data_IF_485612835236
#
_entry.id   IF_485612835236
#
_cell.length_a   1.000
_cell.length_b   1.000
_cell.length_c   1.000
_cell.angle_alpha   90.00
_cell.angle_beta   90.00
_cell.angle_gamma   90.00
#
_symmetry.space_group_name_H-M   'P 1'
#
loop_
_entity.id
_entity.type
_entity.pdbx_description
1 polymer ?
#
# COMPACT_ATOMS: atom_id res chain seq x y z
N UNK A 1 -9.77 12.69 -25.48
CA UNK A 1 -9.53 13.61 -26.10
C UNK A 1 -9.01 14.83 -25.27
N UNK A 2 -9.49 14.86 -23.72
CA UNK A 2 -8.73 16.30 -22.95
C UNK A 2 -7.36 16.23 -22.73
N UNK A 3 -6.51 15.02 -22.76
CA UNK A 3 -5.02 15.02 -22.31
C UNK A 3 -4.48 15.62 -23.76
N UNK A 4 -4.48 15.20 -25.01
CA UNK A 4 -4.35 15.83 -25.67
C UNK A 4 -4.07 17.47 -26.09
N UNK A 5 -5.64 17.86 -26.37
CA UNK A 5 -5.17 19.60 -26.09
C UNK A 5 -5.05 20.07 -24.83
N UNK A 6 -4.91 19.50 -23.47
CA UNK A 6 -4.09 20.19 -23.03
C UNK A 6 -2.66 19.98 -22.98
N UNK A 7 -1.88 18.95 -24.00
CA UNK A 7 -0.42 19.53 -24.21
C UNK A 7 -0.18 19.91 -25.89
N UNK A 8 -0.98 20.32 -26.40
CA UNK A 8 -0.97 21.00 -27.70
C UNK A 8 -0.33 21.93 -28.05
N UNK A 9 -0.25 22.97 -26.99
CA UNK A 9 0.64 24.16 -26.68
C UNK A 9 2.12 24.03 -26.03
N UNK A 10 2.39 22.55 -25.82
CA UNK A 10 3.39 22.63 -25.14
C UNK A 10 4.00 23.11 -23.43
N UNK A 11 3.13 23.32 -22.69
CA UNK A 11 3.16 23.92 -21.50
C UNK A 11 3.95 23.12 -20.28
N UNK A 12 4.44 24.26 -19.99
CA UNK A 12 5.28 23.53 -18.78
C UNK A 12 4.73 22.67 -17.62
N UNK A 13 3.04 23.45 -17.40
CA UNK A 13 2.42 22.54 -16.50
C UNK A 13 1.13 22.48 -17.27
N UNK A 14 1.01 21.15 -16.66
CA UNK A 14 -0.32 20.53 -16.78
C UNK A 14 -1.29 19.91 -16.07
N UNK A 15 -2.53 20.38 -16.15
CA UNK A 15 -3.44 19.56 -14.57
C UNK A 15 -3.83 18.78 -15.68
N UNK A 16 -4.45 17.33 -15.00
CA UNK A 16 -5.74 16.68 -15.32
C UNK A 16 -6.39 16.49 -14.40
N UNK A 17 -7.91 16.18 -14.08
CA UNK A 17 -8.89 16.18 -13.28
C UNK A 17 -9.33 14.81 -13.51
N UNK A 18 -9.10 13.82 -13.12
CA UNK A 18 -10.07 12.46 -12.52
C UNK A 18 -9.24 12.02 -14.46
N UNK A 19 -8.19 11.68 -14.73
CA UNK A 19 -7.83 11.65 -15.81
C UNK A 19 -8.24 10.34 -16.37
N UNK A 20 -8.18 9.14 -15.61
CA UNK A 20 -9.31 7.93 -16.20
C UNK A 20 -10.68 7.48 -15.56
N UNK A 21 -10.94 8.44 -15.14
CA UNK A 21 -12.77 8.18 -14.89
C UNK A 21 -13.00 7.41 -16.03
N UNK A 22 -13.84 6.41 -15.99
CA UNK A 22 -14.89 6.00 -17.04
C UNK A 22 -13.95 5.15 -18.22
N UNK A 23 -12.78 4.62 -17.83
CA UNK A 23 -11.92 3.85 -18.64
C UNK A 23 -12.02 2.32 -18.75
N UNK A 24 -11.44 1.85 -19.26
CA UNK A 24 -11.53 0.22 -19.03
C UNK A 24 -9.88 -0.20 -18.76
N UNK A 25 -9.75 -1.01 -18.11
CA UNK A 25 -8.63 -1.50 -17.47
C UNK A 25 -7.38 -1.39 -18.27
N UNK A 26 -7.25 -1.46 -20.08
CA UNK A 26 -6.77 -1.29 -21.03
C UNK A 26 -5.86 -0.10 -21.13
N UNK A 27 -6.76 0.92 -21.49
CA UNK A 27 -6.74 2.37 -21.65
C UNK A 27 -6.65 2.80 -20.24
N UNK A 28 -6.67 2.72 -18.98
CA UNK A 28 -6.24 3.28 -17.92
C UNK A 28 -4.61 3.28 -18.31
N UNK A 29 -4.50 1.69 -18.76
CA UNK A 29 -2.66 1.77 -18.89
C UNK A 29 -1.92 2.30 -19.56
N UNK A 30 -2.83 2.66 -20.93
CA UNK A 30 -2.44 3.30 -21.39
C UNK A 30 -2.49 4.97 -21.31
N UNK A 31 -3.25 5.57 -20.76
CA UNK A 31 -3.05 7.17 -19.98
C UNK A 31 -1.96 7.17 -18.90
N UNK A 32 -1.71 5.68 -17.59
CA UNK A 32 -0.77 5.70 -17.01
C UNK A 32 0.49 5.82 -17.94
N UNK A 33 1.07 4.99 -19.09
CA UNK A 33 1.99 5.49 -19.63
C UNK A 33 2.16 6.83 -20.60
N UNK A 34 0.72 7.63 -21.00
CA UNK A 34 0.85 8.37 -21.64
C UNK A 34 1.40 10.00 -20.49
N UNK A 35 0.58 9.57 -19.49
CA UNK A 35 0.98 10.51 -18.26
C UNK A 35 2.51 10.72 -17.91
N UNK A 36 3.19 9.25 -17.45
CA UNK A 36 4.60 9.56 -18.05
C UNK A 36 5.60 9.97 -18.59
N UNK A 37 5.19 9.24 -19.96
CA UNK A 37 5.60 10.64 -21.04
C UNK A 37 5.93 11.68 -20.77
N UNK A 38 4.35 12.31 -20.67
CA UNK A 38 4.01 13.86 -20.90
C UNK A 38 5.20 14.25 -19.19
N UNK A 39 5.03 13.81 -17.89
CA UNK A 39 6.05 14.29 -17.13
C UNK A 39 7.61 13.88 -17.48
N UNK A 40 8.04 13.61 -18.35
CA UNK A 40 9.70 14.12 -18.68
C UNK A 40 9.77 15.10 -18.86
N UNK A 41 8.67 15.81 -19.71
CA UNK A 41 9.25 17.17 -20.16
C UNK A 41 7.99 18.12 -19.05
N UNK A 42 7.42 18.09 -18.97
CA UNK A 42 6.25 18.83 -18.47
C UNK A 42 6.27 18.46 -16.61
N UNK A 43 5.78 19.91 -16.07
CA UNK A 43 5.69 18.89 -14.70
C UNK A 43 3.97 19.15 -14.50
N UNK A 44 3.03 17.71 -13.75
CA UNK A 44 2.01 17.34 -14.28
C UNK A 44 1.25 17.34 -12.96
N UNK A 45 -0.08 17.74 -12.83
CA UNK A 45 -0.44 17.52 -11.62
C UNK A 45 -2.39 16.75 -11.91
N UNK A 46 -2.52 15.74 -11.02
CA UNK A 46 -3.43 15.04 -11.35
C UNK A 46 -4.11 15.06 -9.91
N UNK A 47 -5.28 15.04 -10.40
CA UNK A 47 -6.67 14.94 -9.38
C UNK A 47 -7.14 13.37 -9.18
N UNK A 48 -7.13 12.84 -8.43
CA UNK A 48 -7.45 11.30 -8.78
C UNK A 48 -8.29 10.74 -7.13
N UNK A 49 -9.06 10.30 -7.01
CA UNK A 49 -9.70 9.69 -5.63
C UNK A 49 -9.58 7.83 -5.78
N UNK A 50 -8.32 7.81 -6.86
CA UNK A 50 -8.04 6.31 -6.97
C UNK A 50 -6.55 6.08 -6.31
N UNK A 51 -6.22 6.01 -5.42
CA UNK A 51 -4.99 5.67 -4.82
C UNK A 51 -4.01 4.91 -5.40
N UNK A 52 -4.47 3.62 -6.41
CA UNK A 52 -3.57 2.90 -6.80
C UNK A 52 -3.17 3.68 -8.12
N UNK A 53 -3.76 4.64 -8.62
CA UNK A 53 -3.15 5.72 -9.98
C UNK A 53 -2.06 5.92 -9.20
N UNK A 54 -2.94 6.84 -8.30
CA UNK A 54 -1.22 7.90 -7.38
C UNK A 54 0.02 6.86 -7.41
N UNK A 55 0.07 5.79 -6.57
CA UNK A 55 1.21 5.04 -6.58
C UNK A 55 2.26 4.58 -7.96
N UNK A 56 0.93 3.86 -9.15
CA UNK A 56 1.58 4.30 -10.56
C UNK A 56 2.14 4.77 -10.89
N UNK A 57 1.54 6.38 -11.23
CA UNK A 57 2.21 7.74 -11.59
C UNK A 57 3.07 9.24 -11.24
N UNK A 58 2.62 8.76 -9.66
CA UNK A 58 3.55 9.95 -8.68
C UNK A 58 4.14 9.90 -8.07
N UNK A 59 5.13 11.11 -7.68
CA UNK A 59 6.38 10.98 -7.13
C UNK A 59 6.22 11.42 -5.76
N UNK A 60 5.28 12.49 -5.95
CA UNK A 60 4.35 13.05 -4.46
C UNK A 60 2.86 13.48 -4.82
N UNK A 61 2.12 13.74 -3.03
CA UNK A 61 1.83 13.33 -2.88
C UNK A 61 0.97 14.48 -2.01
N UNK A 62 -0.14 15.22 -2.48
CA UNK A 62 -1.12 16.59 -1.88
C UNK A 62 -2.56 15.47 -1.16
N UNK A 63 -2.75 15.00 -0.11
CA UNK A 63 -4.12 14.75 0.19
C UNK A 63 -4.37 16.23 1.06
N UNK A 64 -6.08 15.96 0.36
CA UNK A 64 -6.81 16.74 0.95
C UNK A 64 -8.26 16.45 1.58
N UNK A 65 -8.36 16.68 2.70
CA UNK A 65 -9.60 16.09 3.59
C UNK A 65 -10.66 17.43 4.23
N UNK A 66 -12.10 17.54 3.64
CA UNK A 66 -12.69 18.13 4.24
C UNK A 66 -12.00 19.95 4.07
N UNK A 67 -11.33 19.73 2.66
CA UNK A 67 -10.90 21.43 2.74
C UNK A 67 -9.61 21.67 3.08
N UNK A 68 -9.21 20.85 4.31
CA UNK A 68 -7.76 20.99 4.09
C UNK A 68 -6.55 19.85 4.18
N UNK A 69 -5.37 20.13 4.08
CA UNK A 69 -4.27 19.49 3.65
C UNK A 69 -3.99 18.85 4.26
N UNK A 70 -3.85 17.57 4.44
CA UNK A 70 -4.13 16.54 5.86
C UNK A 70 -2.53 15.68 5.65
N UNK A 71 -2.24 15.43 4.34
CA UNK A 71 -0.51 15.10 4.28
C UNK A 71 -0.15 15.73 3.14
N UNK A 72 1.54 15.82 3.00
CA UNK A 72 1.86 16.49 2.23
C UNK A 72 3.37 16.06 1.82
N UNK A 73 3.79 15.29 1.20
CA UNK A 73 5.09 14.43 0.92
C UNK A 73 5.31 13.71 -0.53
N UNK A 74 6.19 12.73 -0.70
CA UNK A 74 6.27 11.74 -1.58
C UNK A 74 5.29 10.65 -1.21
N UNK A 75 5.38 9.86 -2.48
CA UNK A 75 4.79 8.32 -2.19
C UNK A 75 5.41 7.16 -1.34
N UNK A 76 6.80 6.87 -1.26
CA UNK A 76 7.53 6.78 -0.37
C UNK A 76 7.00 7.38 0.81
N UNK A 77 7.17 8.46 1.39
CA UNK A 77 6.55 9.08 2.55
C UNK A 77 5.29 8.72 3.06
N UNK A 78 4.35 8.57 1.98
CA UNK A 78 3.06 8.36 2.10
C UNK A 78 2.99 6.82 2.63
N UNK A 79 3.64 5.73 1.49
CA UNK A 79 3.49 4.40 1.88
C UNK A 79 4.45 4.11 3.21
N UNK A 80 5.38 4.39 4.07
CA UNK A 80 6.05 4.47 5.01
C UNK A 80 5.10 5.39 6.54
N UNK A 81 3.88 5.81 5.91
CA UNK A 81 3.35 6.91 7.09
C UNK A 81 3.21 6.32 8.49
N UNK A 82 2.65 4.74 8.26
CA UNK A 82 2.04 3.75 9.08
C UNK A 82 3.49 2.84 9.48
N UNK A 83 3.62 2.95 10.59
CA UNK A 83 4.74 1.39 10.78
C UNK A 83 3.96 0.18 10.84
N UNK A 84 4.60 -0.61 9.96
CA UNK A 84 3.38 -1.83 9.71
C UNK A 84 3.79 -2.43 11.10
N UNK A 85 2.72 -2.67 11.58
CA UNK A 85 2.74 -3.86 12.64
C UNK A 85 2.01 -4.74 12.96
N UNK A 86 2.16 -6.05 11.41
CA UNK A 86 1.70 -6.87 11.63
C UNK A 86 2.48 -7.42 10.61
N UNK A 87 2.73 -9.08 10.70
CA UNK A 87 3.40 -10.15 9.49
C UNK A 87 1.94 -10.76 9.02
N UNK A 88 2.25 -11.02 8.06
CA UNK A 88 1.62 -12.09 6.63
C UNK A 88 2.47 -13.48 7.33
N UNK A 89 1.75 -14.52 7.66
CA UNK A 89 2.33 -16.15 7.22
C UNK A 89 2.05 -16.72 7.76
N UNK A 90 2.06 -17.96 5.94
CA UNK A 90 1.45 -19.18 5.91
C UNK A 90 2.28 -20.28 6.93
N UNK A 91 1.27 -21.33 7.20
CA UNK A 91 1.46 -22.56 7.99
C UNK A 91 1.02 -23.87 7.66
N UNK A 92 1.94 -24.83 6.79
CA UNK A 92 0.73 -25.62 6.39
C UNK A 92 0.28 -26.29 7.44
N UNK A 93 0.96 -26.97 8.50
CA UNK A 93 -0.10 -27.75 9.68
C UNK A 93 -0.85 -26.99 10.15
N UNK A 94 -1.31 -25.52 9.80
CA UNK A 94 -2.76 -25.07 10.71
C UNK A 94 -2.67 -25.11 12.07
N UNK A 95 -1.59 -24.53 12.91
CA UNK A 95 -1.56 -24.45 14.35
C UNK A 95 -2.62 -23.91 15.13
N UNK A 96 -3.18 -23.75 15.85
CA UNK A 96 -4.35 -23.30 16.78
C UNK A 96 -3.78 -21.95 16.88
N UNK A 97 -4.49 -20.64 17.15
CA UNK A 97 -4.57 -19.41 17.35
C UNK A 97 -3.63 -19.16 18.71
N UNK A 98 -4.49 -20.13 19.56
CA UNK A 98 -3.52 -20.18 21.10
C UNK A 98 -2.24 -20.58 21.18
N UNK A 99 -1.78 -21.16 20.21
CA UNK A 99 -0.31 -22.00 19.95
C UNK A 99 0.24 -20.78 19.36
N UNK A 100 0.53 -20.33 18.51
CA UNK A 100 0.47 -18.77 17.62
C UNK A 100 1.02 -17.93 18.83
N UNK A 101 -0.34 -17.81 19.41
CA UNK A 101 -0.27 -16.63 20.85
C UNK A 101 1.11 -16.62 21.75
N UNK A 102 1.22 -18.13 21.82
CA UNK A 102 2.21 -18.53 22.70
C UNK A 102 3.81 -17.95 22.30
N UNK A 103 3.67 -17.68 20.96
CA UNK A 103 5.19 -17.31 20.67
C UNK A 103 5.55 -15.60 21.36
N UNK A 104 7.00 -15.21 21.59
CA UNK A 104 7.26 -14.32 22.51
C UNK A 104 7.49 -13.25 21.47
N UNK A 105 6.84 -11.82 21.22
CA UNK A 105 6.59 -11.06 20.42
C UNK A 105 5.33 -10.78 19.33
N UNK A 106 4.72 -12.51 19.89
CA UNK A 106 2.99 -11.81 19.00
C UNK A 106 2.09 -11.11 20.28
N UNK A 107 1.70 -10.51 19.86
CA UNK A 107 0.61 -9.58 20.09
C UNK A 107 -1.02 -10.24 20.17
N UNK A 108 -1.27 -10.08 18.87
CA UNK A 108 -2.83 -10.70 18.55
C UNK A 108 -2.54 -11.40 17.35
N UNK A 109 -3.23 -12.64 16.99
CA UNK A 109 -3.42 -13.20 15.59
C UNK A 109 -4.52 -13.76 15.12
N UNK A 110 -4.92 -12.87 13.92
CA UNK A 110 -6.29 -13.05 12.97
C UNK A 110 -5.68 -14.15 12.10
N UNK A 111 -6.82 -14.98 11.85
CA UNK A 111 -6.82 -15.91 10.85
C UNK A 111 -7.47 -15.88 9.73
N UNK A 112 -6.72 -15.47 8.37
CA UNK A 112 -6.89 -14.86 7.37
C UNK A 112 -7.57 -16.33 5.95
N UNK A 113 -7.52 -17.20 6.64
CA UNK A 113 -8.78 -18.70 5.81
C UNK A 113 -7.27 -19.48 5.50
N UNK A 114 -7.35 -20.88 5.38
CA UNK A 114 -6.79 -21.87 5.34
C UNK A 114 -5.31 -22.13 6.23
N UNK A 115 -4.34 -22.11 5.85
CA UNK A 115 -2.86 -21.96 6.44
C UNK A 115 -2.19 -20.41 6.64
N UNK A 116 -3.07 -19.54 6.75
CA UNK A 116 -3.03 -18.15 6.41
C UNK A 116 -3.27 -17.30 7.76
N UNK A 117 -2.00 -16.57 8.64
CA UNK A 117 -2.24 -15.87 9.39
C UNK A 117 -1.90 -14.83 9.41
N UNK A 118 -2.72 -13.33 9.72
CA UNK A 118 -2.26 -12.25 10.01
C UNK A 118 -1.73 -11.97 11.63
N UNK A 119 -0.36 -11.94 11.86
CA UNK A 119 0.44 -11.81 13.71
C UNK A 119 0.75 -10.51 13.68
N UNK A 120 -0.16 -9.72 14.96
CA UNK A 120 0.50 -8.59 14.75
C UNK A 120 1.82 -8.41 16.29
N UNK A 121 2.15 -7.72 15.89
CA UNK A 121 3.65 -7.95 16.56
C UNK A 121 3.97 -6.74 17.34
N UNK A 122 4.89 -6.87 18.37
CA UNK A 122 5.79 -5.26 19.43
C UNK A 122 6.88 -5.29 18.54
N UNK A 123 7.78 -6.08 18.23
CA UNK A 123 9.30 -5.96 17.74
C UNK A 123 9.13 -6.86 16.38
N UNK A 124 9.34 -6.66 14.91
CA UNK A 124 9.65 -7.53 13.75
C UNK A 124 10.82 -8.64 14.18
N UNK A 125 12.16 -7.60 14.76
CA UNK A 125 13.16 -8.67 14.92
C UNK A 125 12.76 -9.82 15.37
N UNK A 126 11.94 -9.90 16.55
CA UNK A 126 12.32 -10.52 17.58
C UNK A 126 11.26 -11.47 17.28
N UNK A 127 9.91 -11.12 16.79
CA UNK A 127 9.05 -12.09 16.51
C UNK A 127 9.04 -12.79 15.20
N UNK A 128 10.13 -12.52 14.31
CA UNK A 128 10.41 -13.04 13.20
C UNK A 128 11.14 -14.64 13.64
N UNK A 129 12.47 -14.23 14.30
CA UNK A 129 13.43 -14.95 14.67
C UNK A 129 12.48 -16.01 15.69
N UNK A 130 11.47 -15.35 16.72
CA UNK A 130 10.56 -16.88 17.37
C UNK A 130 9.45 -17.43 16.56
N UNK A 131 8.99 -16.64 15.65
CA UNK A 131 8.03 -17.45 14.45
C UNK A 131 8.64 -19.28 14.25
N UNK A 132 9.94 -18.34 12.89
CA UNK A 132 11.20 -19.59 12.33
C UNK A 132 11.03 -20.81 13.46
N UNK A 133 12.04 -20.10 14.74
CA UNK A 133 11.89 -21.26 15.67
C UNK A 133 10.66 -22.06 16.12
N UNK A 134 9.62 -21.95 16.33
CA UNK A 134 8.33 -22.47 17.01
C UNK A 134 7.81 -23.67 15.70
N UNK A 135 7.71 -22.66 14.58
CA UNK A 135 7.65 -23.39 13.39
C UNK A 135 8.27 -24.48 13.13
N UNK A 136 9.96 -24.29 13.34
CA UNK A 136 10.54 -25.42 13.19
C UNK A 136 10.55 -26.68 14.21
N UNK A 137 10.78 -26.35 15.60
CA UNK A 137 10.40 -27.04 16.83
C UNK A 137 8.83 -27.97 16.68
N UNK A 138 8.18 -27.14 16.26
CA UNK A 138 6.97 -28.05 16.21
C UNK A 138 6.12 -28.56 14.84
N UNK A 139 7.02 -28.08 13.47
CA UNK A 139 6.64 -28.62 12.14
C UNK A 139 5.94 -28.32 11.47
N UNK A 140 5.33 -27.02 12.03
CA UNK A 140 3.98 -26.10 11.60
C UNK A 140 4.25 -25.71 9.95
N UNK A 141 5.07 -25.77 9.47
CA UNK A 141 5.71 -25.90 7.92
C UNK A 141 5.70 -24.33 7.41
N UNK A 142 6.44 -23.94 8.06
CA UNK A 142 6.19 -22.61 7.90
C UNK A 142 6.42 -21.66 5.73
N UNK A 143 5.69 -22.00 5.30
CA UNK A 143 5.75 -21.40 3.30
C UNK A 143 6.36 -19.89 3.18
N UNK A 144 5.45 -18.34 3.79
CA UNK A 144 5.60 -17.96 3.35
C UNK A 144 5.50 -16.80 4.93
N UNK A 145 6.44 -15.94 5.11
CA UNK A 145 6.77 -14.72 6.35
C UNK A 145 7.10 -13.95 5.44
N UNK A 146 5.88 -12.31 5.23
CA UNK A 146 6.30 -11.10 5.22
C UNK A 146 5.80 -10.00 6.24
N UNK A 147 6.23 -8.86 6.18
CA UNK A 147 5.77 -7.96 7.02
C UNK A 147 4.46 -7.55 5.80
N UNK A 148 3.40 -6.98 6.68
CA UNK A 148 1.94 -6.69 5.91
C UNK A 148 2.32 -4.88 6.19
N UNK A 149 2.66 -4.46 4.77
CA UNK A 149 2.85 -3.18 4.55
C UNK A 149 1.35 -2.75 5.13
N UNK A 150 0.55 -1.21 5.40
CA UNK A 150 -0.48 -1.31 5.18
C UNK A 150 -0.67 -0.70 3.85
N UNK A 151 -1.96 -0.44 3.71
CA UNK A 151 -2.31 -0.24 2.20
C UNK A 151 -2.80 0.96 2.00
N UNK A 152 -2.74 1.78 0.80
CA UNK A 152 -2.69 3.70 1.30
C UNK A 152 -4.03 3.95 1.46
N UNK A 153 -5.23 2.88 1.42
CA UNK A 153 -6.55 2.74 1.72
C UNK A 153 -6.64 2.82 3.23
N UNK A 154 -5.52 2.33 4.18
CA UNK A 154 -5.25 2.46 5.86
C UNK A 154 -4.84 3.47 5.93
N UNK A 155 -3.40 3.85 5.18
CA UNK A 155 -3.27 5.20 5.79
C UNK A 155 -4.08 6.32 5.62
N UNK A 156 -4.89 6.13 4.37
CA UNK A 156 -6.28 7.21 3.71
C UNK A 156 -7.19 7.22 5.17
N UNK A 157 -7.87 6.46 5.62
CA UNK A 157 -8.56 6.15 6.84
C UNK A 157 -7.76 6.59 7.84
N UNK A 158 -6.87 6.50 8.57
CA UNK A 158 -6.25 7.15 9.31
C UNK A 158 -6.23 8.53 9.42
N UNK A 159 -5.23 9.20 8.51
CA UNK A 159 -5.35 10.63 7.88
C UNK A 159 -6.64 11.34 8.04
N UNK A 160 -8.02 10.40 7.54
CA UNK A 160 -9.27 11.24 7.45
C UNK A 160 -10.01 10.80 8.76
N UNK A 161 -9.33 10.36 10.10
CA UNK A 161 -9.90 10.40 11.30
C UNK A 161 -9.40 11.40 12.36
N UNK A 162 -7.93 12.15 12.05
CA UNK A 162 -7.39 13.03 12.71
C UNK A 162 -8.48 14.73 12.05
#
# INVERSE_FOLDING_TARGET
MGIAQAIIHNPDFVVLDEPTNGLDPNQILDVRHLIKEIAEEHTVLISTHILSEVQAVCDHIRMIEQGRLVFAGTVEEFDNYIVPDSLFVSLMAMPAIEDLKRVPGVLDVEELGGPNYRIKYKDFQEVTERLVEASSARCWGLTELRQEKSSMNDIFAELSRK
#
